data_IF_883278675289
#
_entry.id   IF_883278675289
#
_cell.length_a   1.000
_cell.length_b   1.000
_cell.length_c   1.000
_cell.angle_alpha   90.00
_cell.angle_beta   90.00
_cell.angle_gamma   90.00
#
_symmetry.space_group_name_H-M   'P 1'
#
loop_
_entity.id
_entity.type
_entity.pdbx_description
1 polymer ?
#
# COMPACT_ATOMS: atom_id res chain seq x y z
N UNK A 1 -5.83 -0.72 -11.57
CA UNK A 1 -5.67 0.45 -12.88
C UNK A 1 -7.11 1.23 -13.17
N UNK A 2 -7.11 1.92 -12.48
CA UNK A 2 -8.52 2.64 -12.34
C UNK A 2 -7.66 4.26 -12.82
N UNK A 3 -8.40 4.99 -14.09
CA UNK A 3 -8.50 5.46 -15.10
C UNK A 3 -7.44 6.80 -14.66
N UNK A 4 -7.67 7.37 -13.80
CA UNK A 4 -7.03 8.41 -12.77
C UNK A 4 -5.39 8.26 -12.52
N UNK A 5 -4.57 7.18 -12.38
CA UNK A 5 -3.61 6.58 -12.29
C UNK A 5 -2.84 6.57 -13.84
N UNK A 6 -3.79 6.79 -15.01
CA UNK A 6 -2.97 6.93 -16.05
C UNK A 6 -3.17 8.72 -16.65
N UNK A 7 -3.70 9.88 -16.13
CA UNK A 7 -4.07 11.12 -15.88
C UNK A 7 -2.63 11.42 -16.85
N UNK A 8 -2.52 12.41 -17.75
CA UNK A 8 -1.30 12.79 -18.41
C UNK A 8 -0.39 13.43 -17.83
N UNK A 9 -0.95 14.11 -17.03
CA UNK A 9 -0.10 15.10 -15.58
C UNK A 9 0.46 14.00 -15.17
N UNK A 10 0.44 12.68 -14.59
CA UNK A 10 1.14 11.61 -13.71
C UNK A 10 2.15 11.13 -14.72
N UNK A 11 1.63 10.32 -16.07
CA UNK A 11 2.35 10.34 -16.79
C UNK A 11 4.01 11.18 -16.96
N UNK A 12 3.35 12.53 -17.48
CA UNK A 12 4.58 13.22 -17.26
C UNK A 12 5.56 13.64 -16.02
N UNK A 13 4.51 14.01 -14.93
CA UNK A 13 5.64 13.60 -13.91
C UNK A 13 6.24 12.41 -13.80
N UNK A 14 5.99 11.13 -14.53
CA UNK A 14 7.18 9.71 -14.23
C UNK A 14 7.66 9.81 -15.18
N UNK A 15 8.01 10.39 -16.03
CA UNK A 15 9.05 10.69 -17.58
C UNK A 15 9.74 11.49 -16.90
N UNK A 16 9.89 12.23 -16.03
CA UNK A 16 10.76 13.10 -15.93
C UNK A 16 11.67 12.93 -14.89
N UNK A 17 11.63 11.16 -14.45
CA UNK A 17 12.78 10.81 -13.35
C UNK A 17 12.77 9.28 -13.80
N UNK A 18 13.92 9.39 -13.80
CA UNK A 18 14.81 8.09 -14.82
C UNK A 18 14.86 7.30 -13.70
N UNK A 19 14.51 6.95 -12.41
CA UNK A 19 14.60 6.41 -11.08
C UNK A 19 13.09 5.49 -10.93
N UNK A 20 12.04 5.96 -12.25
CA UNK A 20 10.59 5.57 -11.59
C UNK A 20 10.29 4.73 -13.09
N UNK A 21 9.77 3.75 -12.85
CA UNK A 21 9.20 2.94 -13.52
C UNK A 21 7.75 2.71 -13.31
N UNK A 22 6.50 3.01 -14.13
CA UNK A 22 5.01 2.31 -13.52
C UNK A 22 4.89 0.80 -13.99
N UNK A 23 4.33 0.13 -13.29
CA UNK A 23 3.57 -0.90 -14.05
C UNK A 23 2.23 -0.81 -13.68
N UNK A 24 1.40 -1.25 -14.78
CA UNK A 24 -0.40 -1.07 -14.39
C UNK A 24 -0.48 -2.65 -14.18
N UNK A 25 -1.19 -3.23 -12.98
CA UNK A 25 -1.59 -4.00 -13.04
C UNK A 25 -3.06 -4.70 -13.90
N UNK A 26 -2.95 -6.05 -14.31
CA UNK A 26 -4.66 -6.34 -14.70
C UNK A 26 -5.80 -5.77 -13.80
N UNK A 27 -6.93 -5.62 -14.72
CA UNK A 27 -7.95 -5.72 -13.96
C UNK A 27 -8.42 -6.31 -13.28
N UNK A 28 -8.78 -6.33 -11.96
CA UNK A 28 -9.23 -6.96 -10.64
C UNK A 28 -8.31 -7.82 -10.34
N UNK A 29 -7.04 -7.33 -10.10
CA UNK A 29 -5.86 -8.72 -9.44
C UNK A 29 -5.75 -7.93 -8.14
N UNK A 30 -6.15 -7.69 -7.24
CA UNK A 30 -5.97 -7.44 -6.20
C UNK A 30 -4.63 -8.37 -5.13
N UNK A 31 -4.63 -9.75 -5.35
CA UNK A 31 -3.68 -10.58 -5.03
C UNK A 31 -2.19 -10.24 -5.08
N UNK A 32 -2.18 -9.22 -6.63
CA UNK A 32 -0.56 -8.72 -6.98
C UNK A 32 -0.25 -7.26 -6.22
N UNK A 33 -1.22 -6.85 -5.80
CA UNK A 33 -0.93 -5.63 -5.10
C UNK A 33 -0.57 -5.40 -3.40
N UNK A 34 0.29 -5.06 -2.90
CA UNK A 34 1.08 -5.26 -1.47
C UNK A 34 0.18 -5.04 -0.75
N UNK A 35 -0.58 -3.50 -1.21
CA UNK A 35 -1.56 -2.95 -0.27
C UNK A 35 -1.89 -3.26 0.40
N UNK A 36 -3.12 -4.42 -0.20
CA UNK A 36 -4.16 -5.07 0.23
C UNK A 36 -3.46 -5.94 1.24
N UNK A 37 -2.20 -6.40 1.81
CA UNK A 37 -1.70 -7.00 2.76
C UNK A 37 -1.44 -6.07 4.14
N UNK A 38 -1.32 -4.56 3.11
CA UNK A 38 -0.61 -3.53 4.47
C UNK A 38 -2.49 -3.45 5.28
N UNK A 39 -3.23 -3.46 4.28
CA UNK A 39 -4.85 -3.59 4.84
C UNK A 39 -5.41 -4.25 5.61
N UNK A 40 -4.71 -5.44 5.29
CA UNK A 40 -5.47 -6.85 6.43
C UNK A 40 -4.19 -6.90 7.56
N UNK A 41 -3.29 -6.42 7.38
CA UNK A 41 -2.50 -5.83 8.84
C UNK A 41 -3.22 -5.09 9.84
N UNK A 42 -3.63 -4.19 9.11
CA UNK A 42 -4.41 -2.85 9.84
C UNK A 42 -5.94 -3.36 9.87
N UNK A 43 -6.79 -4.14 9.54
CA UNK A 43 -8.15 -4.21 10.24
C UNK A 43 -7.93 -5.73 11.05
N UNK A 44 -6.75 -6.32 10.91
CA UNK A 44 -6.88 -7.45 11.85
C UNK A 44 -6.14 -6.93 12.80
N UNK A 45 -5.13 -6.21 12.89
CA UNK A 45 -4.75 -5.24 14.19
C UNK A 45 -5.14 -4.12 14.86
N UNK A 46 -4.48 -3.08 13.94
CA UNK A 46 -5.15 -1.74 15.42
C UNK A 46 -6.48 -0.97 15.03
N UNK A 47 -7.31 -2.21 14.38
CA UNK A 47 -8.64 -1.71 14.16
C UNK A 47 -9.65 -2.41 14.46
N UNK A 48 -9.01 -3.87 14.88
CA UNK A 48 -10.40 -4.81 14.93
C UNK A 48 -10.52 -4.37 16.76
N UNK A 49 -11.58 -4.50 16.35
CA UNK A 49 -12.75 -4.62 17.98
C UNK A 49 -12.26 -3.14 18.85
N UNK A 50 -12.41 -2.20 17.43
CA UNK A 50 -12.16 -1.01 18.12
C UNK A 50 -13.39 0.37 17.70
N UNK A 51 -14.78 0.50 18.44
CA UNK A 51 -15.24 1.34 18.31
C UNK A 51 -14.70 2.79 18.00
N UNK A 52 -15.20 3.20 17.01
CA UNK A 52 -14.74 4.41 16.54
C UNK A 52 -15.62 5.79 16.78
N UNK A 53 -15.15 6.65 17.84
CA UNK A 53 -16.22 7.83 18.37
C UNK A 53 -16.52 8.73 17.50
N UNK A 54 -15.23 9.12 16.74
CA UNK A 54 -15.26 10.22 15.42
C UNK A 54 -14.11 10.12 14.36
N UNK A 55 -14.34 10.48 12.67
CA UNK A 55 -13.20 10.42 12.14
C UNK A 55 -11.87 10.60 12.45
N UNK A 56 -11.65 11.72 13.19
CA UNK A 56 -10.46 12.02 13.62
C UNK A 56 -9.87 10.55 14.46
N UNK A 57 -10.49 10.01 15.43
CA UNK A 57 -10.50 8.91 16.32
C UNK A 57 -9.39 7.76 15.09
N UNK A 58 -10.52 7.83 14.01
CA UNK A 58 -10.08 6.51 13.10
C UNK A 58 -8.83 6.53 12.43
N UNK A 59 -8.69 7.94 12.08
CA UNK A 59 -7.35 8.51 11.07
C UNK A 59 -6.35 8.39 12.14
N UNK A 60 -6.22 8.58 13.45
CA UNK A 60 -5.35 8.62 14.59
C UNK A 60 -4.82 7.36 14.28
N UNK A 61 -5.94 6.45 14.71
CA UNK A 61 -5.74 4.72 14.85
C UNK A 61 -4.46 4.26 13.99
N UNK A 62 -5.41 4.71 12.39
CA UNK A 62 -5.06 4.04 11.37
C UNK A 62 -3.11 4.41 10.71
N UNK A 63 -3.16 6.18 11.51
CA UNK A 63 -1.87 6.58 11.67
C UNK A 63 -0.52 5.57 12.37
N UNK A 64 -1.20 5.58 13.68
CA UNK A 64 -0.72 4.41 14.23
C UNK A 64 -0.19 3.27 13.96
N UNK A 65 -0.92 3.00 13.58
CA UNK A 65 -1.04 1.59 12.71
C UNK A 65 0.13 1.31 11.42
N UNK A 66 -0.02 2.38 10.89
CA UNK A 66 1.00 2.59 9.48
C UNK A 66 1.97 2.91 10.12
N UNK A 67 2.56 3.73 10.83
CA UNK A 67 3.57 4.16 11.66
C UNK A 67 4.58 2.87 12.52
N UNK A 68 3.59 2.39 12.50
CA UNK A 68 4.26 0.63 13.51
C UNK A 68 4.78 -0.55 12.32
N UNK A 69 4.05 -0.28 11.48
CA UNK A 69 4.04 -1.36 10.31
C UNK A 69 5.38 -0.38 9.27
N UNK A 70 5.67 0.91 9.42
CA UNK A 70 6.73 1.27 8.37
C UNK A 70 8.20 1.42 9.64
N UNK A 71 7.94 0.77 10.97
CA UNK A 71 9.14 0.28 11.60
C UNK A 71 9.61 -1.21 11.68
N UNK A 72 8.81 -1.41 10.48
CA UNK A 72 8.64 -3.10 10.66
C UNK A 72 8.83 -4.06 9.21
N UNK A 73 9.84 -3.78 8.53
CA UNK A 73 10.60 -3.98 7.54
C UNK A 73 9.50 -5.16 7.03
N UNK A 74 10.22 -6.40 7.87
CA UNK A 74 9.39 -7.82 7.88
C UNK A 74 8.16 -7.76 7.36
N UNK A 75 7.63 -6.70 8.01
CA UNK A 75 6.07 -6.91 7.16
C UNK A 75 5.56 -6.30 6.32
N UNK A 76 6.42 -5.11 5.71
CA UNK A 76 6.48 -4.79 4.34
C UNK A 76 6.73 -5.85 3.42
N UNK A 77 7.98 -6.64 3.80
CA UNK A 77 8.35 -7.82 2.93
C UNK A 77 7.56 -8.60 2.66
N UNK A 78 6.80 -9.57 3.69
CA UNK A 78 5.99 -10.28 3.58
C UNK A 78 4.61 -9.63 2.88
N UNK A 79 4.40 -8.68 3.12
CA UNK A 79 3.04 -8.40 1.92
C UNK A 79 3.62 -8.19 0.38
N UNK A 80 4.54 -8.02 0.12
CA UNK A 80 5.69 -8.11 -0.81
C UNK A 80 5.31 -9.34 -1.18
N UNK A 81 6.49 -10.21 -0.35
CA UNK A 81 6.15 -12.06 -1.20
C UNK A 81 5.10 -12.36 -1.48
N UNK A 82 3.71 -12.33 -0.58
CA UNK A 82 2.47 -12.56 -1.26
C UNK A 82 1.80 -12.34 -2.41
N UNK A 83 2.33 -11.26 -3.26
CA UNK A 83 2.00 -11.22 -4.63
C UNK A 83 3.11 -11.82 -5.26
N UNK A 84 4.26 -12.32 -4.85
CA UNK A 84 5.18 -12.93 -5.47
C UNK A 84 5.98 -12.20 -6.02
N UNK A 85 5.83 -11.03 -5.85
CA UNK A 85 6.79 -9.71 -5.75
C UNK A 85 8.36 -9.96 -5.11
N UNK A 86 9.67 -10.11 -5.73
CA UNK A 86 10.70 -10.27 -4.58
C UNK A 86 11.63 -9.07 -5.17
N UNK A 87 11.96 -8.35 -4.03
CA UNK A 87 13.04 -7.53 -3.84
C UNK A 87 14.04 -7.63 -4.14
N UNK A 88 14.43 -7.84 -5.29
CA UNK A 88 15.91 -8.26 -5.28
C UNK A 88 16.87 -7.24 -4.87
N UNK A 89 18.04 -7.62 -4.10
CA UNK A 89 19.12 -7.16 -3.78
C UNK A 89 19.87 -5.98 -5.06
N UNK A 90 19.97 -4.83 -5.25
CA UNK A 90 20.93 -4.58 -6.73
C UNK A 90 22.53 -4.21 -5.91
#
# INVERSE_FOLDING_TARGET
>A
NLNVHKAADLQKFAEARDWLTIYYLPPYAPDLNPVEGIWSLLRRGWLSNVAFSTPEHLVQRIRRGLRHIQYRSELIDGCLAETGLAIRPT
#
